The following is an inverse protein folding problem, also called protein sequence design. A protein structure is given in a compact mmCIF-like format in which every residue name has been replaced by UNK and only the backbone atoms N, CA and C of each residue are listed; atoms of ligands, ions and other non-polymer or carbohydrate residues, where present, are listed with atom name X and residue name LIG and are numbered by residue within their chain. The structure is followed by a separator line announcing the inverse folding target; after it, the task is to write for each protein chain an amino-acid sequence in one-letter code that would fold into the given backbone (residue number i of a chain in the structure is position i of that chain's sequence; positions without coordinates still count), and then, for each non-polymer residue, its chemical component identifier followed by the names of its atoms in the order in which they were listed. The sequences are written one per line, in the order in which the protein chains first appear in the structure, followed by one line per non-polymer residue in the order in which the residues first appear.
data_IF_219789035089
#
_entry.id   IF_219789035089
#
_cell.length_a   1.000
_cell.length_b   1.000
_cell.length_c   1.000
_cell.angle_alpha   90.00
_cell.angle_beta   90.00
_cell.angle_gamma   90.00
#
_symmetry.space_group_name_H-M   'P 1'
#
loop_
_entity.id
_entity.type
_entity.pdbx_description
1 polymer ?
#
# COMPACT_ATOMS: atom_id res chain seq x y z
N UNK A 1 3.96 13.74 2.76
CA UNK A 1 3.84 12.03 2.42
C UNK A 1 3.85 11.08 3.91
N UNK A 2 4.36 11.35 4.79
CA UNK A 2 4.40 10.60 6.09
C UNK A 2 3.14 10.14 6.45
N UNK A 3 2.79 11.68 6.79
CA UNK A 3 1.51 12.03 7.68
C UNK A 3 0.35 10.84 7.07
N UNK A 4 0.01 11.33 5.62
CA UNK A 4 -0.91 10.60 4.87
C UNK A 4 -1.14 9.26 4.90
N UNK A 5 0.44 8.19 5.09
CA UNK A 5 0.22 6.93 5.27
C UNK A 5 0.30 6.75 6.53
N UNK A 6 0.30 7.72 7.57
CA UNK A 6 -0.31 7.19 8.50
C UNK A 6 -1.60 7.22 8.92
N UNK A 7 -2.22 8.01 8.09
CA UNK A 7 -3.38 8.58 8.51
C UNK A 7 -4.41 7.09 7.75
N UNK A 8 -3.83 6.64 7.03
CA UNK A 8 -4.33 5.65 6.31
C UNK A 8 -3.48 4.41 6.26
N UNK A 9 -3.15 4.21 8.07
CA UNK A 9 -2.49 3.13 8.14
C UNK A 9 -1.33 2.41 8.26
N UNK A 10 -0.54 3.01 7.32
CA UNK A 10 0.56 2.74 6.67
C UNK A 10 1.78 3.50 6.78
N UNK A 11 2.99 3.25 6.04
CA UNK A 11 3.81 4.05 6.12
C UNK A 11 4.74 4.16 4.77
N UNK A 12 4.90 5.62 4.84
CA UNK A 12 6.08 5.86 3.43
C UNK A 12 7.59 5.44 3.42
N UNK A 13 8.22 4.65 2.55
CA UNK A 13 9.68 4.25 2.88
C UNK A 13 10.27 5.02 1.93
N UNK A 14 9.71 5.96 1.10
CA UNK A 14 10.73 6.89 0.31
C UNK A 14 11.29 7.99 1.89
N UNK A 15 12.10 8.14 1.55
CA UNK A 15 12.88 9.37 2.22
C UNK A 15 12.97 10.35 1.53
N UNK A 16 12.92 10.60 0.06
CA UNK A 16 13.18 11.74 -0.51
C UNK A 16 11.66 12.27 -1.24
N UNK A 17 10.95 13.01 -1.28
CA UNK A 17 10.05 13.71 -1.35
C UNK A 17 9.99 14.59 -3.16
N UNK A 18 10.11 13.51 -4.19
CA UNK A 18 10.49 14.23 -5.45
C UNK A 18 9.39 14.98 -6.55
N UNK A 19 8.14 14.76 -5.59
CA UNK A 19 7.18 15.71 -6.16
C UNK A 19 5.99 14.93 -5.92
N UNK A 20 4.42 15.24 -6.34
CA UNK A 20 3.37 14.45 -6.23
C UNK A 20 2.90 13.53 -7.99
N UNK A 21 4.25 13.68 -8.75
CA UNK A 21 3.88 12.69 -9.89
C UNK A 21 4.82 11.45 -9.71
N UNK A 22 6.03 11.42 -9.22
CA UNK A 22 7.08 10.76 -8.40
C UNK A 22 6.57 9.48 -7.52
N UNK A 23 6.91 7.99 -8.45
CA UNK A 23 6.52 7.27 -7.45
C UNK A 23 7.36 7.32 -6.10
N UNK A 24 6.21 6.82 -5.75
CA UNK A 24 7.07 6.89 -4.11
C UNK A 24 7.31 5.34 -3.58
N UNK A 25 7.94 4.80 -2.39
CA UNK A 25 7.56 3.26 -2.09
C UNK A 25 6.53 3.49 -0.70
N UNK A 26 5.54 2.73 -0.76
CA UNK A 26 4.56 3.06 0.53
C UNK A 26 4.32 1.57 1.17
N UNK A 27 4.32 1.52 2.28
CA UNK A 27 3.89 0.18 3.00
C UNK A 27 2.48 0.27 3.71
N UNK A 28 1.68 -0.34 3.19
CA UNK A 28 0.41 -0.70 4.81
C UNK A 28 0.60 -1.18 5.82
N UNK A 29 -0.48 -1.18 6.65
CA UNK A 29 -0.89 -1.98 7.62
C UNK A 29 -0.37 -2.93 8.21
N UNK A 30 -0.59 -4.10 7.04
CA UNK A 30 -0.30 -5.61 6.38
C UNK A 30 0.65 -5.34 5.86
N UNK A 31 1.79 -4.87 6.30
CA UNK A 31 2.91 -4.68 5.57
C UNK A 31 3.14 -5.07 4.04
N UNK A 32 2.38 -4.92 3.59
CA UNK A 32 2.66 -5.01 1.74
C UNK A 32 3.08 -3.68 1.10
N UNK A 33 4.24 -4.05 0.37
CA UNK A 33 4.97 -2.51 0.06
C UNK A 33 4.73 -2.63 -1.44
N UNK A 34 4.61 -1.46 -1.95
CA UNK A 34 4.08 -0.78 -3.61
C UNK A 34 4.65 0.42 -3.83
N UNK A 35 4.86 0.77 -4.89
CA UNK A 35 5.38 1.83 -5.67
C UNK A 35 4.09 2.37 -6.19
N UNK A 36 3.46 3.98 -5.58
CA UNK A 36 2.43 4.57 -6.30
C UNK A 36 2.89 5.90 -6.10
N UNK A 37 2.46 6.78 -6.87
CA UNK A 37 2.32 8.39 -6.79
C UNK A 37 1.65 8.76 -5.76
N UNK A 38 1.52 9.77 -5.10
CA UNK A 38 1.20 10.75 -4.00
C UNK A 38 0.18 11.01 -5.00
N UNK A 39 -0.10 11.82 -6.02
CA UNK A 39 -1.36 12.11 -7.05
C UNK A 39 -2.78 10.81 -6.72
N UNK A 40 -1.79 9.39 -7.55
CA UNK A 40 -2.32 8.18 -7.26
C UNK A 40 -2.96 7.88 -5.36
N UNK A 41 -2.27 8.25 -5.14
CA UNK A 41 -2.46 7.91 -3.57
C UNK A 41 -3.70 8.65 -2.72
N UNK A 42 -4.15 9.84 -3.32
CA UNK A 42 -4.72 11.26 -2.63
C UNK A 42 -6.17 10.66 -3.13
N UNK A 43 -5.59 10.92 -4.83
CA UNK A 43 -7.20 10.64 -5.78
C UNK A 43 -7.60 9.51 -6.26
N UNK A 44 -6.58 8.53 -6.41
CA UNK A 44 -6.91 7.02 -6.22
C UNK A 44 -7.48 6.29 -5.16
N UNK A 45 -9.00 5.92 -5.66
CA UNK A 45 -10.03 5.14 -4.63
C UNK A 45 -9.40 3.87 -4.01
N UNK A 46 -7.95 3.69 -4.10
CA UNK A 46 -7.42 2.09 -3.76
C UNK A 46 -6.21 2.76 -3.05
N UNK A 47 -6.13 2.66 -1.85
CA UNK A 47 -4.67 2.69 -0.92
C UNK A 47 -3.89 1.60 -1.25
N UNK A 48 -3.99 0.38 -0.64
CA UNK A 48 -2.99 -0.23 -1.30
C UNK A 48 -3.55 -2.01 -2.71
N UNK A 49 -3.24 -2.10 -3.59
CA UNK A 49 -3.86 -2.76 -4.43
C UNK A 49 -3.70 -4.22 -4.05
N UNK A 50 -2.53 -4.85 -3.31
CA UNK A 50 -2.75 -6.06 -2.36
C UNK A 50 -3.70 -5.73 -1.41
N UNK A 51 -4.12 -5.19 -0.64
CA UNK A 51 -5.66 -5.43 0.27
C UNK A 51 -6.58 -4.92 -0.91
N UNK A 52 -6.92 -4.84 -1.89
CA UNK A 52 -7.21 -4.29 -2.79
C UNK A 52 -7.73 -5.79 -3.48
N UNK A 53 -6.87 -6.64 -3.76
CA UNK A 53 -6.64 -8.08 -4.75
C UNK A 53 -7.39 -8.54 -3.75
N UNK A 54 -6.48 -9.00 -1.70
CA UNK A 54 -7.25 -9.46 -0.83
C UNK A 54 -8.62 -9.27 -0.77
N UNK A 55 -9.24 -7.89 -1.13
CA UNK A 55 -10.98 -7.68 -0.50
C UNK A 55 -11.59 -8.58 -1.77
N UNK A 56 -11.13 -8.33 -2.61
CA UNK A 56 -11.76 -9.13 -3.88
C UNK A 56 -12.07 -10.96 -3.96
N UNK A 57 -10.98 -11.12 -3.46
CA UNK A 57 -10.83 -12.48 -3.58
C UNK A 57 -11.24 -13.65 -2.59
N UNK A 58 -12.44 -14.25 -2.95
CA UNK A 58 -13.60 -15.06 -1.90
C UNK A 58 -12.81 -16.22 -1.36
N UNK A 59 -11.48 -16.76 -2.61
CA UNK A 59 -11.26 -18.22 -1.81
C UNK A 59 -9.84 -18.14 -1.16
N UNK A 60 -10.10 -18.39 0.13
CA UNK A 60 -9.23 -18.41 1.33
C UNK A 60 -7.80 -18.45 1.22
N UNK A 61 -7.24 -19.93 0.32
CA UNK A 61 -6.20 -20.25 -0.29
C UNK A 61 -5.27 -19.28 -1.04
N UNK A 62 -6.27 -18.87 -2.25
CA UNK A 62 -5.72 -17.73 -2.98
C UNK A 62 -5.29 -16.33 -2.06
N UNK A 63 -5.95 -16.24 -0.86
CA UNK A 63 -5.70 -15.07 -0.13
C UNK A 63 -3.95 -15.31 0.35
N UNK A 64 -3.86 -16.13 0.82
CA UNK A 64 -2.26 -16.35 1.73
C UNK A 64 -1.35 -15.95 0.87
N UNK A 65 -1.02 -15.93 -0.44
CA UNK A 65 -0.69 -15.45 -1.92
C UNK A 65 -0.12 -13.84 -1.17
N UNK A 66 -1.54 -13.06 -1.32
CA UNK A 66 -1.40 -11.94 -0.95
C UNK A 66 -1.09 -11.31 0.08
N UNK A 67 -1.44 -12.24 1.61
CA UNK A 67 -1.14 -12.11 2.87
C UNK A 67 0.38 -11.56 3.43
N UNK A 68 0.93 -10.72 3.80
CA UNK A 68 2.01 -10.45 4.05
C UNK A 68 2.46 -10.84 6.09
N UNK A 69 1.85 -12.17 6.39
CA UNK A 69 1.43 -12.43 7.92
C UNK A 69 2.58 -12.45 8.48
N UNK A 70 4.02 -12.32 7.65
CA UNK A 70 5.31 -12.34 8.14
C UNK A 70 5.16 -13.69 8.80
N UNK A 71 5.15 -14.90 8.30
CA UNK A 71 5.25 -15.80 9.20
C UNK A 71 6.70 -16.44 8.65
N UNK A 72 7.02 -16.82 9.59
CA UNK A 72 8.81 -17.38 9.06
C UNK A 72 8.24 -18.42 7.96
#
# INVERSE_FOLDING_TARGET
MQRIAHDRGGRCLSAEYLGVKVPLAWECDRGHVWQASPDSIINGGHWCPNCAVLDKTKTPHLRLKYDYDGRP
#
